data_IF_101841592418
#
_entry.id   IF_101841592418
#
_cell.length_a   1.000
_cell.length_b   1.000
_cell.length_c   1.000
_cell.angle_alpha   90.00
_cell.angle_beta   90.00
_cell.angle_gamma   90.00
#
_symmetry.space_group_name_H-M   'P 1'
#
loop_
_entity.id
_entity.type
_entity.pdbx_description
1 polymer ?
#
# COMPACT_ATOMS: atom_id res chain seq x y z
N UNK A 1 7.40 7.68 -27.45
CA UNK A 1 6.68 9.02 -28.26
C UNK A 1 7.84 9.57 -29.67
N UNK A 2 7.04 9.04 -30.61
CA UNK A 2 7.58 9.49 -31.62
C UNK A 2 6.95 10.68 -32.60
N UNK A 3 7.71 11.68 -32.93
CA UNK A 3 7.42 12.93 -33.45
C UNK A 3 6.74 12.79 -34.66
N UNK A 4 5.62 13.69 -34.68
CA UNK A 4 4.43 13.65 -35.89
C UNK A 4 5.03 14.56 -37.03
N UNK A 5 5.06 14.24 -38.45
CA UNK A 5 6.03 14.76 -39.58
C UNK A 5 5.27 15.88 -40.98
N UNK A 6 3.62 15.08 -40.00
CA UNK A 6 2.76 16.47 -40.37
C UNK A 6 1.35 16.11 -39.79
N UNK A 7 0.35 17.53 -40.27
CA UNK A 7 -1.26 17.41 -39.38
C UNK A 7 -2.24 16.71 -39.94
N UNK A 8 -3.16 16.47 -38.91
CA UNK A 8 -4.55 16.71 -38.90
C UNK A 8 -4.68 17.99 -38.29
N UNK A 9 -5.55 19.30 -38.25
CA UNK A 9 -5.53 19.85 -37.79
C UNK A 9 -5.39 20.40 -36.56
N UNK A 10 -4.46 20.69 -36.19
CA UNK A 10 -4.27 20.55 -34.55
C UNK A 10 -2.84 19.94 -34.10
N UNK A 11 -1.98 20.85 -33.33
CA UNK A 11 -0.60 21.07 -32.61
C UNK A 11 -0.81 20.47 -31.19
N UNK A 12 -0.19 19.57 -30.81
CA UNK A 12 -0.01 18.99 -29.67
C UNK A 12 1.36 19.47 -29.25
N UNK A 13 1.54 20.23 -28.18
CA UNK A 13 3.05 20.39 -27.93
C UNK A 13 3.11 20.08 -26.53
N UNK A 14 4.08 19.44 -26.16
CA UNK A 14 4.15 18.87 -24.70
C UNK A 14 5.98 19.81 -24.08
N UNK A 15 5.99 20.44 -23.26
CA UNK A 15 7.13 20.81 -22.73
C UNK A 15 7.20 20.59 -20.89
N UNK A 16 8.69 20.06 -20.58
CA UNK A 16 8.64 20.10 -18.74
C UNK A 16 9.44 21.52 -18.62
N UNK A 17 8.30 22.40 -17.92
CA UNK A 17 9.02 23.42 -16.96
C UNK A 17 8.29 23.53 -15.39
N UNK A 18 9.66 22.85 -14.93
CA UNK A 18 9.49 23.08 -13.26
C UNK A 18 9.44 24.36 -12.42
N UNK A 19 9.81 25.28 -13.25
CA UNK A 19 9.44 26.69 -12.91
C UNK A 19 8.42 27.04 -12.71
N UNK A 20 7.38 27.12 -14.03
CA UNK A 20 6.09 26.96 -14.06
C UNK A 20 4.89 26.48 -13.08
N UNK A 21 5.56 25.12 -13.27
CA UNK A 21 4.61 23.85 -12.04
C UNK A 21 5.44 23.65 -11.15
N UNK A 22 5.50 24.96 -9.92
CA UNK A 22 6.65 24.65 -8.56
C UNK A 22 5.74 23.79 -7.57
N UNK A 23 4.45 23.90 -7.70
CA UNK A 23 3.63 23.36 -6.58
C UNK A 23 4.01 21.69 -6.63
N UNK A 24 4.00 21.20 -7.55
CA UNK A 24 3.83 19.84 -7.78
C UNK A 24 4.90 19.22 -8.91
N UNK A 25 6.16 18.20 -8.70
CA UNK A 25 6.39 17.41 -9.87
C UNK A 25 5.22 16.82 -10.27
N UNK A 26 4.20 16.42 -9.54
CA UNK A 26 2.72 15.72 -11.02
C UNK A 26 1.55 16.51 -11.14
N UNK A 27 2.11 18.03 -11.30
CA UNK A 27 1.82 19.17 -12.03
C UNK A 27 1.48 19.16 -13.24
N UNK A 28 0.22 19.70 -13.94
CA UNK A 28 0.70 20.58 -15.01
C UNK A 28 -0.51 21.68 -15.27
N UNK A 29 -0.18 21.95 -16.79
CA UNK A 29 -1.10 22.98 -17.18
C UNK A 29 -1.69 22.66 -18.66
N UNK A 30 -2.28 22.41 -18.76
CA UNK A 30 -3.21 22.07 -20.11
C UNK A 30 -4.17 22.82 -20.60
N UNK A 31 -3.37 23.65 -22.11
CA UNK A 31 -4.36 24.92 -22.67
C UNK A 31 -4.55 24.07 -23.92
N UNK A 32 -5.72 24.42 -24.67
CA UNK A 32 -6.52 24.01 -25.27
C UNK A 32 -7.13 25.34 -26.18
N UNK A 33 -6.42 25.74 -27.35
CA UNK A 33 -6.94 26.82 -27.88
C UNK A 33 -6.73 27.03 -29.51
N UNK A 34 -7.84 27.48 -30.53
CA UNK A 34 -7.64 27.77 -31.78
C UNK A 34 -6.92 26.44 -33.02
N UNK A 35 -7.24 24.99 -32.17
CA UNK A 35 -6.32 24.46 -32.61
C UNK A 35 -5.18 23.71 -31.79
N UNK A 36 -4.43 24.46 -31.57
CA UNK A 36 -3.29 23.81 -30.33
C UNK A 36 -3.84 23.76 -28.84
N UNK A 37 -2.77 22.37 -28.69
CA UNK A 37 -2.97 21.80 -27.24
C UNK A 37 -1.30 21.93 -26.78
N UNK A 38 -1.37 22.86 -25.80
CA UNK A 38 0.28 22.61 -25.01
C UNK A 38 -0.43 22.09 -23.34
N UNK A 39 0.76 21.54 -23.21
CA UNK A 39 1.26 20.71 -22.30
C UNK A 39 2.09 20.92 -21.63
N UNK A 40 1.82 21.55 -20.15
CA UNK A 40 3.55 22.18 -19.66
C UNK A 40 3.27 20.85 -18.24
N UNK A 41 4.13 20.22 -18.59
CA UNK A 41 4.44 19.29 -16.79
C UNK A 41 5.36 19.66 -16.01
N UNK A 42 5.15 19.76 -14.60
CA UNK A 42 6.45 19.98 -13.83
C UNK A 42 7.36 18.72 -13.91
N UNK A 43 7.06 17.39 -14.44
CA UNK A 43 7.93 16.33 -14.42
C UNK A 43 7.50 15.33 -15.79
N UNK A 44 8.00 14.30 -16.05
CA UNK A 44 7.49 13.25 -16.69
C UNK A 44 5.97 13.29 -16.33
N UNK A 45 5.97 12.91 -15.11
CA UNK A 45 4.55 12.05 -14.43
C UNK A 45 3.38 13.53 -14.95
N UNK A 46 3.98 15.10 -14.45
CA UNK A 46 2.77 15.79 -14.86
C UNK A 46 2.21 16.30 -16.64
N UNK A 47 3.16 15.72 -17.30
CA UNK A 47 3.41 15.29 -18.84
C UNK A 47 2.32 14.27 -19.13
N UNK A 48 2.23 13.20 -18.62
CA UNK A 48 1.68 11.98 -18.26
C UNK A 48 0.25 12.31 -17.97
N UNK A 49 0.03 12.99 -16.98
CA UNK A 49 -1.47 13.29 -15.89
C UNK A 49 -2.25 14.38 -17.35
N UNK A 50 -1.33 15.18 -17.64
CA UNK A 50 -1.97 16.07 -18.78
C UNK A 50 -2.39 15.69 -19.93
N UNK A 51 -1.33 14.53 -20.57
CA UNK A 51 -2.15 13.80 -21.45
C UNK A 51 -3.34 12.81 -20.85
N UNK A 52 -3.35 12.42 -19.74
CA UNK A 52 -4.73 11.86 -19.76
C UNK A 52 -6.19 12.97 -19.61
N UNK A 53 -6.01 13.65 -19.12
CA UNK A 53 -6.93 14.77 -19.09
C UNK A 53 -7.39 15.19 -20.44
N UNK A 54 -6.23 15.30 -21.07
CA UNK A 54 -6.75 15.37 -22.63
C UNK A 54 -7.44 13.95 -23.66
N UNK A 55 -6.55 12.93 -23.04
CA UNK A 55 -7.55 11.87 -23.74
C UNK A 55 -9.16 11.72 -23.05
N UNK A 56 -9.35 12.32 -21.72
CA UNK A 56 -11.07 12.28 -21.16
C UNK A 56 -11.31 13.55 -21.95
N UNK A 57 -11.04 14.47 -22.31
CA UNK A 57 -11.51 15.41 -22.99
C UNK A 57 -11.85 15.03 -25.04
N UNK A 58 -11.20 14.43 -25.05
CA UNK A 58 -11.39 13.76 -26.42
C UNK A 58 -12.35 12.95 -26.74
N UNK A 59 -12.16 11.58 -25.55
CA UNK A 59 -13.56 10.71 -25.82
C UNK A 59 -14.98 11.59 -25.71
N UNK A 60 -14.76 12.41 -24.58
CA UNK A 60 -16.32 13.29 -24.21
C UNK A 60 -16.47 13.64 -25.47
N UNK A 61 -15.52 14.88 -26.09
CA UNK A 61 -16.09 15.58 -27.22
C UNK A 61 -16.28 14.51 -28.48
N UNK A 62 -15.44 13.36 -28.48
CA UNK A 62 -15.92 12.52 -29.46
C UNK A 62 -17.42 11.94 -29.46
N UNK A 63 -18.06 11.46 -28.14
CA UNK A 63 -19.04 10.56 -27.45
C UNK A 63 -20.57 12.12 -27.80
N UNK A 64 -19.83 13.37 -27.47
CA UNK A 64 -20.89 14.46 -28.01
C UNK A 64 -20.81 15.23 -29.47
N UNK A 65 -20.42 14.21 -30.40
CA UNK A 65 -19.68 14.90 -31.87
C UNK A 65 -19.97 16.23 -31.80
N UNK A 66 -19.18 16.78 -30.59
CA UNK A 66 -18.82 18.39 -30.61
C UNK A 66 -16.98 18.74 -30.71
N UNK A 67 -16.61 19.26 -30.87
CA UNK A 67 -14.89 19.87 -31.08
C UNK A 67 -14.85 20.15 -29.45
N UNK A 68 -13.16 19.69 -29.33
CA UNK A 68 -12.71 19.73 -27.97
C UNK A 68 -12.84 21.13 -27.60
N UNK A 69 -13.37 21.23 -26.58
CA UNK A 69 -13.69 22.62 -25.77
C UNK A 69 -12.27 23.37 -25.59
N UNK A 70 -12.50 24.91 -25.59
CA UNK A 70 -11.50 25.69 -25.69
C UNK A 70 -11.17 25.92 -23.84
N UNK A 71 -10.09 25.44 -23.54
CA UNK A 71 -9.94 25.50 -21.76
C UNK A 71 -8.32 26.06 -21.56
N UNK A 72 -8.50 26.38 -20.22
CA UNK A 72 -6.91 26.18 -19.83
C UNK A 72 -7.67 25.60 -18.38
N UNK A 73 -6.76 24.58 -17.74
CA UNK A 73 -6.59 23.76 -16.93
C UNK A 73 -5.39 23.55 -16.00
N UNK A 74 -5.36 24.26 -14.90
CA UNK A 74 -4.09 24.00 -14.25
C UNK A 74 -4.38 22.97 -12.82
N UNK A 75 -3.74 21.90 -13.05
CA UNK A 75 -3.82 20.55 -12.07
C UNK A 75 -2.91 19.96 -11.08
N UNK A 76 -2.73 19.43 -10.01
CA UNK A 76 -2.21 18.91 -9.50
C UNK A 76 -2.66 18.33 -8.10
N UNK A 77 -2.05 17.37 -7.70
CA UNK A 77 -2.48 16.10 -6.61
C UNK A 77 -2.64 16.70 -5.55
N UNK A 78 -3.40 16.66 -4.49
CA UNK A 78 -3.72 17.16 -3.04
C UNK A 78 -3.23 16.26 -2.66
N UNK A 79 -2.82 14.96 -2.76
CA UNK A 79 -2.12 13.67 -1.91
C UNK A 79 -1.08 13.03 -3.24
N UNK A 80 0.66 12.92 -2.36
CA UNK A 80 1.20 12.33 -3.69
C UNK A 80 1.13 11.44 -3.80
N UNK A 81 0.94 10.44 -2.92
CA UNK A 81 0.32 8.56 -2.96
C UNK A 81 -0.61 8.41 -3.16
N UNK A 82 -1.31 8.06 -3.98
CA UNK A 82 -2.91 7.30 -4.41
C UNK A 82 -2.80 5.79 -4.66
N UNK A 83 -3.10 5.08 -3.32
CA UNK A 83 -2.58 3.82 -3.84
C UNK A 83 -4.08 2.99 -4.14
N UNK A 84 -3.88 2.12 -4.49
CA UNK A 84 -5.19 1.14 -4.45
C UNK A 84 -4.74 -0.37 -4.27
N UNK A 85 -4.96 -0.87 -3.17
CA UNK A 85 -5.08 -1.96 -2.11
C UNK A 85 -5.36 -3.33 -3.39
N UNK A 86 -4.81 -4.31 -3.56
CA UNK A 86 -5.50 -5.04 -4.36
C UNK A 86 -5.19 -6.59 -3.73
N UNK A 87 -5.96 -7.29 -3.16
CA UNK A 87 -6.11 -8.61 -2.91
C UNK A 87 -6.11 -9.58 -3.81
N UNK A 88 -5.32 -10.53 -3.64
CA UNK A 88 -5.20 -11.62 -4.44
C UNK A 88 -5.36 -13.41 -3.47
N UNK A 89 -5.76 -13.44 -1.89
CA UNK A 89 -6.11 -14.01 -1.33
C UNK A 89 -6.54 -14.98 -1.73
N UNK A 90 -8.01 -14.88 -1.95
CA UNK A 90 -8.62 -15.64 -2.91
C UNK A 90 -8.96 -16.30 -3.87
N UNK A 91 -8.91 -14.87 -5.09
CA UNK A 91 -8.97 -15.10 -6.40
C UNK A 91 -7.51 -14.72 -7.33
N UNK A 92 -7.50 -14.91 -8.19
CA UNK A 92 -6.36 -14.79 -9.05
C UNK A 92 -6.97 -14.63 -10.58
N UNK A 93 -6.95 -12.93 -11.17
CA UNK A 93 -7.26 -13.44 -12.58
C UNK A 93 -6.04 -13.67 -13.34
N UNK A 94 -6.47 -13.46 -14.68
CA UNK A 94 -5.45 -13.52 -15.95
C UNK A 94 -4.57 -12.66 -15.64
N UNK A 95 -3.03 -12.34 -16.29
CA UNK A 95 -2.38 -11.41 -16.54
C UNK A 95 -2.98 -10.21 -16.56
N UNK A 96 -3.44 -10.76 -18.35
CA UNK A 96 -4.44 -9.24 -19.06
C UNK A 96 -5.16 -8.83 -18.36
N UNK A 97 -5.55 -9.24 -16.93
CA UNK A 97 -6.80 -8.33 -16.28
C UNK A 97 -6.07 -7.63 -15.73
N UNK A 98 -4.65 -7.84 -15.37
CA UNK A 98 -3.73 -6.55 -14.43
C UNK A 98 -3.19 -5.45 -15.42
N UNK A 99 -2.81 -5.91 -16.54
CA UNK A 99 -2.31 -4.86 -17.16
C UNK A 99 -3.71 -3.97 -18.05
N UNK A 100 -4.81 -4.59 -18.27
CA UNK A 100 -5.81 -3.64 -18.39
C UNK A 100 -6.25 -2.77 -17.10
N UNK A 101 -6.40 -3.65 -15.85
CA UNK A 101 -6.19 -2.32 -14.65
C UNK A 101 -5.53 -1.61 -14.55
N UNK A 102 -4.18 -1.89 -14.77
CA UNK A 102 -2.96 -0.72 -14.62
C UNK A 102 -3.41 0.89 -15.50
N UNK A 103 -3.70 0.54 -17.25
CA UNK A 103 -4.17 1.64 -18.05
C UNK A 103 -4.99 2.10 -17.20
N UNK A 104 -6.49 1.35 -16.55
CA UNK A 104 -7.57 1.84 -16.42
C UNK A 104 -7.26 3.14 -14.93
N UNK A 105 -6.37 2.58 -13.98
CA UNK A 105 -6.00 3.28 -12.96
C UNK A 105 -5.15 4.63 -13.61
N UNK A 106 -4.14 4.47 -15.00
CA UNK A 106 -3.63 5.68 -14.94
C UNK A 106 -4.79 6.57 -15.39
N UNK A 107 -5.75 6.57 -16.54
CA UNK A 107 -6.69 7.15 -16.64
C UNK A 107 -7.33 8.09 -15.50
N UNK A 108 -7.26 7.55 -14.36
CA UNK A 108 -7.54 8.37 -12.96
C UNK A 108 -6.38 9.03 -12.21
N UNK A 109 -5.61 8.90 -12.88
CA UNK A 109 -4.31 9.09 -12.26
C UNK A 109 -3.75 8.50 -11.12
N UNK A 110 -4.61 7.02 -10.69
CA UNK A 110 -3.79 6.58 -9.48
C UNK A 110 -2.32 6.36 -9.71
N UNK A 111 -1.30 6.15 -8.55
CA UNK A 111 0.01 5.83 -8.76
C UNK A 111 0.64 5.28 -8.34
N UNK A 112 0.12 4.36 -7.36
CA UNK A 112 0.55 3.36 -7.00
C UNK A 112 -0.54 2.14 -6.46
N UNK A 113 0.00 0.85 -6.60
CA UNK A 113 -0.71 -0.21 -6.19
C UNK A 113 0.11 -1.19 -4.92
N UNK A 114 -0.56 -1.51 -4.02
CA UNK A 114 -0.23 -2.40 -2.61
C UNK A 114 -0.63 -4.03 -3.53
N UNK A 115 0.07 -4.43 -3.85
CA UNK A 115 -0.53 -6.36 -4.04
C UNK A 115 -0.13 -6.65 -2.73
N UNK A 116 -0.94 -7.95 -1.98
CA UNK A 116 -1.82 -8.55 -0.85
C UNK A 116 -0.98 -10.12 -1.68
N UNK A 117 -0.26 -10.67 -1.93
CA UNK A 117 0.44 -11.66 -2.80
C UNK A 117 -0.44 -12.99 -2.38
N UNK A 118 -0.48 -13.48 -0.86
CA UNK A 118 -0.24 -14.43 -0.20
C UNK A 118 0.61 -15.55 -0.62
N UNK A 119 -0.13 -16.92 -1.51
CA UNK A 119 0.33 -17.92 -2.49
C UNK A 119 -0.25 -17.68 -3.84
N UNK A 120 -0.46 -16.74 -4.04
CA UNK A 120 -0.28 -16.03 -5.67
C UNK A 120 1.11 -15.82 -6.30
N UNK A 121 1.68 -15.17 -5.55
CA UNK A 121 3.43 -15.25 -6.00
C UNK A 121 3.73 -16.67 -6.05
N UNK A 122 4.56 -17.44 -7.01
CA UNK A 122 5.41 -18.43 -7.13
C UNK A 122 6.97 -18.24 -6.59
N UNK A 123 7.09 -18.03 -4.95
CA UNK A 123 8.13 -17.93 -4.39
C UNK A 123 9.30 -18.68 -5.34
N UNK A 124 10.46 -18.26 -5.18
CA UNK A 124 11.67 -19.36 -5.37
C UNK A 124 12.26 -19.57 -4.39
N UNK A 125 12.04 -18.98 -3.20
CA UNK A 125 13.22 -18.98 -2.13
C UNK A 125 12.12 -20.00 -1.09
N UNK A 126 10.79 -20.44 -1.11
CA UNK A 126 10.24 -21.01 -0.16
C UNK A 126 8.83 -21.57 -1.32
N UNK A 127 9.23 -22.27 -2.56
CA UNK A 127 8.34 -22.77 -3.34
C UNK A 127 7.10 -23.66 -2.96
N UNK A 128 7.25 -24.40 -2.04
CA UNK A 128 5.73 -25.25 -1.21
C UNK A 128 4.90 -23.99 -0.67
N UNK A 129 5.10 -22.56 -0.47
CA UNK A 129 4.31 -21.60 -0.44
C UNK A 129 3.54 -21.40 -1.37
N UNK A 130 3.91 -21.28 -2.76
CA UNK A 130 3.20 -20.46 -3.76
C UNK A 130 2.06 -22.06 -4.27
N UNK A 131 0.90 -21.33 -4.92
CA UNK A 131 -0.43 -22.51 -5.32
C UNK A 131 0.51 -22.88 -6.38
N UNK A 132 -0.16 -23.61 -6.84
CA UNK A 132 -0.01 -24.43 -8.28
C UNK A 132 -0.23 -23.33 -9.77
N UNK A 133 -1.10 -22.73 -9.65
CA UNK A 133 -1.54 -21.68 -10.21
C UNK A 133 -0.64 -20.33 -10.12
N UNK A 134 0.55 -20.00 -9.18
CA UNK A 134 0.71 -18.92 -8.79
C UNK A 134 1.51 -18.12 -10.11
N UNK A 135 1.74 -17.19 -10.20
CA UNK A 135 2.52 -16.02 -11.49
C UNK A 135 3.74 -16.32 -10.63
N UNK A 136 4.63 -16.49 -11.71
CA UNK A 136 5.69 -16.10 -11.40
C UNK A 136 6.84 -14.83 -11.18
N UNK A 137 7.33 -14.68 -10.58
CA UNK A 137 8.27 -13.27 -10.61
C UNK A 137 8.42 -12.75 -11.54
N UNK A 138 9.41 -13.43 -12.78
CA UNK A 138 9.25 -12.40 -13.89
C UNK A 138 7.79 -11.97 -14.39
N UNK A 139 6.69 -12.92 -13.91
CA UNK A 139 5.66 -12.41 -14.82
C UNK A 139 4.93 -11.13 -13.83
N UNK A 140 5.14 -11.11 -12.55
CA UNK A 140 4.88 -10.14 -11.42
C UNK A 140 5.78 -8.64 -11.99
N UNK A 141 6.94 -9.15 -12.14
CA UNK A 141 7.90 -8.04 -13.09
C UNK A 141 7.77 -7.04 -14.02
N UNK A 142 7.19 -7.73 -15.01
CA UNK A 142 6.79 -7.60 -16.53
C UNK A 142 5.79 -6.51 -16.14
N UNK A 143 4.38 -7.41 -15.35
CA UNK A 143 3.78 -6.62 -14.93
C UNK A 143 3.97 -4.88 -14.24
N UNK A 144 5.22 -5.09 -13.14
CA UNK A 144 6.11 -3.48 -12.54
C UNK A 144 6.28 -2.93 -13.32
N UNK A 145 6.78 -3.30 -14.23
CA UNK A 145 7.67 -2.82 -15.57
C UNK A 145 6.44 -2.14 -16.54
N UNK A 146 5.31 -2.81 -16.67
CA UNK A 146 4.36 -1.93 -17.75
C UNK A 146 3.22 -0.91 -16.32
N UNK A 147 3.61 -1.41 -15.55
CA UNK A 147 2.75 -0.24 -14.90
C UNK A 147 3.84 1.41 -14.10
N UNK A 148 5.00 1.08 -14.08
CA UNK A 148 6.24 1.98 -14.00
C UNK A 148 6.18 2.89 -14.88
N UNK A 149 5.92 2.26 -16.36
CA UNK A 149 5.63 3.08 -17.79
C UNK A 149 4.82 3.94 -17.55
N UNK A 150 3.45 3.98 -16.54
CA UNK A 150 2.51 4.41 -16.65
C UNK A 150 2.66 5.65 -15.36
N UNK A 151 3.58 5.73 -14.66
CA UNK A 151 3.75 5.92 -13.06
C UNK A 151 2.93 5.62 -12.15
N UNK A 152 2.94 4.52 -12.11
CA UNK A 152 2.19 3.31 -11.31
C UNK A 152 3.19 2.44 -10.75
N UNK A 153 3.53 3.04 -9.01
CA UNK A 153 4.43 1.86 -8.37
C UNK A 153 3.59 0.66 -7.76
N UNK A 154 4.07 -0.46 -7.91
CA UNK A 154 3.61 -1.67 -7.30
C UNK A 154 4.17 -1.79 -7.05
N UNK A 155 3.56 -1.55 -5.04
CA UNK A 155 4.31 -2.56 -3.51
C UNK A 155 3.72 -4.08 -3.21
N UNK A 156 4.57 -4.38 -2.39
CA UNK A 156 4.65 -5.64 -1.97
C UNK A 156 3.80 -6.14 -0.58
N UNK A 157 2.46 -6.49 -0.69
CA UNK A 157 2.31 -6.87 1.32
C UNK A 157 1.99 -8.55 1.09
N UNK A 158 3.01 -9.35 1.91
CA UNK A 158 3.12 -10.17 2.27
C UNK A 158 2.56 -10.63 3.71
N UNK A 159 1.81 -11.33 4.18
CA UNK A 159 1.30 -11.55 5.49
C UNK A 159 2.40 -12.42 6.20
N UNK A 160 2.57 -11.47 7.23
CA UNK A 160 3.78 -11.69 8.09
C UNK A 160 3.25 -11.85 9.60
N UNK A 161 3.05 -11.86 10.78
CA UNK A 161 2.63 -12.22 11.89
C UNK A 161 1.53 -12.79 11.80
N UNK A 162 -0.17 -12.84 11.27
CA UNK A 162 -1.28 -12.89 11.14
C UNK A 162 -1.61 -13.60 9.77
N UNK A 163 -2.08 -13.97 9.78
CA UNK A 163 -2.78 -14.16 8.15
C UNK A 163 -2.07 -15.31 7.77
N UNK A 164 -1.74 -16.05 8.16
CA UNK A 164 -0.28 -16.88 8.20
C UNK A 164 -0.65 -18.26 7.69
N UNK A 165 -2.15 -18.91 7.77
CA UNK A 165 -2.56 -20.05 7.37
C UNK A 165 -2.03 -20.75 6.35
N UNK A 166 -1.61 -19.50 4.66
CA UNK A 166 -1.01 -20.13 3.56
C UNK A 166 -0.12 -20.51 3.94
N UNK A 167 1.26 -20.34 4.68
CA UNK A 167 2.35 -20.51 4.79
C UNK A 167 2.13 -21.80 5.53
N UNK A 168 1.89 -21.50 7.28
CA UNK A 168 1.57 -22.48 8.56
C UNK A 168 1.00 -23.58 8.10
N UNK A 169 0.36 -23.36 7.11
CA UNK A 169 -0.67 -24.69 7.00
C UNK A 169 0.44 -26.03 6.26
N UNK A 170 1.47 -25.58 5.94
CA UNK A 170 2.14 -26.52 5.10
C UNK A 170 3.60 -27.38 6.27
N UNK A 171 3.66 -28.92 6.08
CA UNK A 171 4.10 -29.40 6.82
C UNK A 171 5.01 -29.16 7.79
N UNK A 172 6.41 -28.44 7.02
CA UNK A 172 7.67 -28.16 7.21
C UNK A 172 7.63 -26.42 8.09
N UNK A 173 6.66 -26.24 8.07
CA UNK A 173 6.46 -24.26 8.92
C UNK A 173 5.23 -25.01 10.27
N UNK A 174 5.33 -25.59 10.66
CA UNK A 174 4.53 -26.24 11.40
C UNK A 174 5.07 -25.48 13.02
N UNK A 175 6.14 -26.03 12.89
CA UNK A 175 6.98 -25.58 14.21
C UNK A 175 7.00 -24.29 14.52
N UNK A 176 6.45 -23.73 13.32
CA UNK A 176 7.25 -21.81 13.98
C UNK A 176 5.74 -21.11 14.05
N UNK A 177 4.31 -22.43 14.64
CA UNK A 177 3.22 -21.14 14.95
C UNK A 177 3.40 -20.97 15.78
N UNK A 178 2.95 -20.33 16.46
CA UNK A 178 2.27 -19.81 17.84
C UNK A 178 1.18 -20.33 18.65
N UNK A 179 0.35 -20.72 18.41
CA UNK A 179 -0.23 -22.01 18.78
C UNK A 179 0.18 -23.33 18.07
N UNK A 180 0.29 -24.28 18.39
CA UNK A 180 0.80 -25.57 17.83
C UNK A 180 -0.61 -26.54 17.14
N UNK A 181 -2.09 -25.94 17.75
CA UNK A 181 -3.09 -26.46 17.24
C UNK A 181 -3.73 -25.72 16.05
N UNK A 182 -3.64 -24.28 15.66
CA UNK A 182 -3.55 -23.03 14.72
C UNK A 182 -2.77 -23.07 13.67
N UNK A 183 -2.96 -22.68 12.32
CA UNK A 183 -2.37 -21.94 11.52
C UNK A 183 -2.03 -20.56 11.15
N UNK A 184 -2.81 -20.21 12.42
CA UNK A 184 -3.34 -18.39 12.20
C UNK A 184 -2.14 -17.33 11.96
N UNK A 185 -0.67 -17.87 13.34
CA UNK A 185 -0.11 -16.77 13.68
C UNK A 185 1.23 -17.54 13.86
N UNK A 186 2.33 -16.75 13.46
CA UNK A 186 3.98 -17.20 13.58
C UNK A 186 4.19 -16.90 15.14
N UNK A 187 4.85 -17.64 15.90
CA UNK A 187 5.86 -17.92 17.33
C UNK A 187 6.99 -16.41 16.50
N UNK A 188 7.09 -15.32 17.26
CA UNK A 188 7.26 -13.98 17.06
C UNK A 188 8.87 -14.33 17.34
N UNK A 189 9.27 -15.39 18.43
CA UNK A 189 10.05 -15.65 19.31
C UNK A 189 11.18 -16.55 18.63
N UNK A 190 10.43 -17.67 17.62
CA UNK A 190 11.50 -18.53 17.04
C UNK A 190 12.02 -17.55 16.00
N UNK A 191 13.85 -17.90 15.80
CA UNK A 191 14.12 -17.55 14.63
C UNK A 191 14.31 -17.79 13.78
N UNK A 192 13.74 -19.05 12.96
CA UNK A 192 13.26 -19.42 11.83
C UNK A 192 11.95 -18.96 11.03
N UNK A 193 11.09 -18.32 12.14
CA UNK A 193 10.24 -17.39 11.49
C UNK A 193 10.41 -16.21 10.43
N UNK A 194 11.71 -15.82 10.80
CA UNK A 194 12.24 -14.75 10.23
C UNK A 194 12.37 -15.37 8.74
N UNK A 195 13.75 -16.61 8.63
CA UNK A 195 14.02 -17.04 7.82
C UNK A 195 13.04 -16.82 6.35
N UNK A 196 11.78 -17.79 6.78
CA UNK A 196 10.85 -17.89 5.88
C UNK A 196 10.24 -16.82 5.50
N UNK A 197 9.75 -15.73 6.38
CA UNK A 197 9.40 -14.53 6.28
C UNK A 197 10.10 -13.53 5.13
N UNK A 198 11.44 -13.73 5.55
CA UNK A 198 12.60 -12.95 4.70
C UNK A 198 12.56 -13.43 3.20
N UNK A 199 12.64 -14.93 3.00
CA UNK A 199 12.94 -15.56 2.15
C UNK A 199 11.62 -14.68 0.84
N UNK A 200 10.01 -14.81 1.69
CA UNK A 200 9.16 -14.51 0.87
C UNK A 200 9.47 -12.77 0.60
N UNK A 201 9.56 -11.86 1.78
CA UNK A 201 9.83 -10.60 1.30
C UNK A 201 11.11 -10.61 -0.16
N UNK A 202 12.18 -10.68 -0.20
CA UNK A 202 13.00 -10.90 -0.86
C UNK A 202 12.76 -11.19 -2.32
N UNK A 203 11.40 -12.38 -2.66
CA UNK A 203 10.97 -12.36 -3.92
C UNK A 203 9.95 -11.64 -4.51
N UNK A 204 8.92 -11.26 -3.45
CA UNK A 204 8.02 -10.27 -3.58
C UNK A 204 9.13 -8.96 -4.08
N UNK A 205 9.84 -8.56 -3.45
CA UNK A 205 10.75 -7.14 -3.83
C UNK A 205 11.37 -7.39 -4.90
N UNK A 206 11.69 -8.47 -5.66
CA UNK A 206 12.16 -8.66 -6.90
C UNK A 206 10.68 -8.79 -8.02
N UNK A 207 9.70 -9.41 -7.51
CA UNK A 207 8.50 -9.11 -8.47
C UNK A 207 7.85 -7.91 -8.54
N UNK A 208 8.02 -7.25 -7.61
CA UNK A 208 7.96 -5.67 -7.71
C UNK A 208 9.06 -4.45 -7.55
N UNK A 209 10.26 -4.34 -8.13
CA UNK A 209 11.27 -3.67 -8.42
C UNK A 209 10.86 -2.58 -8.10
N UNK A 210 10.28 -1.29 -8.52
CA UNK A 210 9.93 -0.14 -8.09
C UNK A 210 9.49 0.78 -7.32
N UNK A 211 8.12 -0.12 -6.50
CA UNK A 211 7.66 0.18 -5.24
C UNK A 211 8.51 0.32 -4.22
N UNK A 212 8.43 1.77 -3.37
CA UNK A 212 8.88 1.74 -2.40
C UNK A 212 8.67 1.69 -1.23
N UNK A 213 7.57 0.58 -0.75
CA UNK A 213 6.89 0.21 0.28
C UNK A 213 7.45 -1.46 0.16
N UNK A 214 7.34 -2.13 1.53
CA UNK A 214 7.22 -3.11 1.76
C UNK A 214 5.98 -3.42 2.92
N UNK A 215 4.93 -4.06 2.66
CA UNK A 215 4.01 -3.88 3.30
C UNK A 215 4.01 -5.70 4.16
N UNK A 216 3.95 -5.55 5.73
CA UNK A 216 4.49 -6.48 6.36
C UNK A 216 3.02 -6.93 6.88
N UNK A 217 2.06 -6.57 6.51
CA UNK A 217 0.46 -7.45 7.28
C UNK A 217 0.76 -6.58 9.01
N UNK A 218 0.09 -7.80 9.21
CA UNK A 218 0.35 -7.66 10.77
C UNK A 218 -1.07 -7.76 11.74
N UNK A 219 -2.27 -7.54 10.97
CA UNK A 219 -3.44 -7.27 11.55
C UNK A 219 -3.66 -8.97 11.91
N UNK A 220 -5.21 -8.48 12.82
CA UNK A 220 -5.76 -9.47 13.30
C UNK A 220 -5.16 -10.84 13.52
N UNK A 221 -3.80 -10.45 14.56
CA UNK A 221 -3.15 -11.59 15.00
C UNK A 221 -4.11 -12.32 16.00
N UNK A 222 -4.73 -11.92 17.08
CA UNK A 222 -5.67 -12.45 17.53
C UNK A 222 -5.24 -12.78 19.15
N UNK A 223 -5.05 -14.17 19.28
CA UNK A 223 -4.14 -14.17 20.71
C UNK A 223 -2.79 -14.91 20.76
N UNK A 224 -1.65 -13.72 20.68
CA UNK A 224 -0.66 -14.03 20.53
C UNK A 224 0.39 -14.51 21.74
N UNK A 225 1.27 -15.33 21.57
CA UNK A 225 2.23 -15.64 23.28
C UNK A 225 1.80 -17.21 23.20
N UNK A 226 1.11 -17.68 22.70
CA UNK A 226 0.51 -19.23 22.88
C UNK A 226 1.96 -20.34 22.71
N UNK A 227 3.10 -19.89 22.47
CA UNK A 227 4.04 -20.56 21.94
C UNK A 227 4.60 -20.96 23.58
N UNK A 228 5.63 -22.22 24.08
CA UNK A 228 6.24 -22.51 24.91
C UNK A 228 7.59 -21.39 24.87
N UNK A 229 8.04 -20.91 23.77
CA UNK A 229 9.15 -19.73 23.87
C UNK A 229 8.62 -18.64 24.62
N UNK A 230 7.55 -18.19 23.76
CA UNK A 230 6.57 -17.07 24.15
C UNK A 230 6.25 -17.18 26.27
N UNK A 231 5.90 -17.57 26.32
CA UNK A 231 5.59 -18.23 27.52
C UNK A 231 6.47 -17.98 28.60
N UNK A 232 7.31 -18.75 28.17
CA UNK A 232 8.73 -18.37 28.87
C UNK A 232 9.34 -17.23 29.21
N UNK A 233 9.29 -16.51 27.61
CA UNK A 233 9.74 -15.09 28.00
C UNK A 233 8.76 -14.32 28.84
N UNK A 234 8.25 -14.26 29.08
CA UNK A 234 7.11 -13.51 29.72
C UNK A 234 6.76 -12.45 29.33
N UNK A 235 6.91 -11.96 27.91
CA UNK A 235 6.71 -10.90 26.99
C UNK A 235 5.06 -10.91 27.05
N UNK A 236 4.57 -9.51 27.11
CA UNK A 236 3.17 -9.77 26.82
C UNK A 236 3.34 -9.58 25.48
N UNK A 237 1.41 -9.87 24.31
CA UNK A 237 1.26 -9.69 23.36
C UNK A 237 1.67 -8.60 22.54
N UNK A 238 1.83 -7.36 23.15
CA UNK A 238 1.97 -5.98 22.46
C UNK A 238 3.50 -5.82 22.21
N UNK A 239 4.23 -6.47 23.16
CA UNK A 239 5.76 -6.58 23.27
C UNK A 239 6.60 -7.94 22.38
N UNK A 240 5.52 -8.76 22.32
CA UNK A 240 5.38 -9.69 20.93
C UNK A 240 5.74 -9.24 19.65
N UNK A 241 4.56 -8.48 19.59
CA UNK A 241 4.11 -7.86 18.52
C UNK A 241 5.15 -6.80 17.94
N UNK A 242 5.42 -5.91 19.17
CA UNK A 242 6.86 -5.24 18.39
C UNK A 242 7.36 -5.47 18.65
N UNK A 243 8.40 -6.44 19.04
CA UNK A 243 9.41 -7.69 18.55
C UNK A 243 9.80 -7.75 17.35
N UNK A 244 8.67 -8.30 16.82
CA UNK A 244 8.06 -8.90 15.60
C UNK A 244 8.49 -7.95 14.16
N UNK A 245 7.56 -6.46 14.78
CA UNK A 245 7.46 -5.50 13.91
C UNK A 245 8.99 -4.56 13.80
N UNK A 246 9.71 -4.76 14.87
CA UNK A 246 11.12 -4.21 14.54
C UNK A 246 11.84 -4.81 13.71
N UNK A 247 12.13 -6.31 13.88
CA UNK A 247 12.85 -7.29 13.06
C UNK A 247 12.53 -7.23 11.54
N UNK A 248 11.02 -6.90 11.07
CA UNK A 248 10.61 -6.69 9.69
C UNK A 248 10.90 -5.81 9.35
N UNK A 249 10.92 -4.39 9.82
CA UNK A 249 10.96 -3.14 9.72
C UNK A 249 12.87 -2.85 9.48
N UNK A 250 13.49 -3.66 10.28
CA UNK A 250 14.99 -3.73 10.12
C UNK A 250 15.28 -4.59 8.74
N UNK A 251 14.56 -5.48 8.55
CA UNK A 251 14.50 -6.08 7.17
C UNK A 251 14.11 -5.26 5.93
N UNK A 252 13.03 -4.75 6.11
CA UNK A 252 12.68 -3.58 4.87
C UNK A 252 13.65 -2.30 4.38
N UNK A 253 14.25 -1.62 5.55
CA UNK A 253 14.61 -0.54 5.15
C UNK A 253 16.29 -1.33 4.81
N UNK A 254 17.04 -2.25 5.23
CA UNK A 254 18.05 -3.30 4.40
C UNK A 254 17.72 -3.45 3.12
N UNK A 255 16.59 -3.36 2.66
CA UNK A 255 16.50 -3.92 1.44
C UNK A 255 15.83 -2.90 0.58
N UNK A 256 16.02 -1.57 1.18
CA UNK A 256 15.66 -0.28 0.85
C UNK A 256 14.49 -0.11 0.28
N UNK A 257 13.51 -0.69 0.93
CA UNK A 257 11.73 -0.10 1.52
C UNK A 257 11.29 0.72 2.27
N UNK A 258 11.00 1.32 2.11
CA UNK A 258 9.93 1.68 3.84
C UNK A 258 8.84 0.43 4.43
N UNK A 259 8.87 -0.15 5.07
CA UNK A 259 7.75 -0.93 5.89
C UNK A 259 6.52 -0.12 6.17
N UNK A 260 5.45 -1.25 5.79
CA UNK A 260 3.98 -0.41 5.90
C UNK A 260 3.70 -1.80 7.16
N UNK A 261 2.67 -1.40 7.90
CA UNK A 261 2.30 -2.56 9.07
C UNK A 261 0.63 -1.95 9.02
N UNK A 262 0.02 -2.82 9.33
CA UNK A 262 -1.30 -2.70 9.71
C UNK A 262 -1.71 -1.99 11.16
N UNK A 263 -2.26 -1.21 11.11
CA UNK A 263 -2.33 -0.88 12.42
C UNK A 263 -3.68 -1.17 14.12
N UNK A 264 -4.42 -2.21 13.56
CA UNK A 264 -5.83 -2.56 14.25
C UNK A 264 -5.05 -3.09 15.57
N UNK A 265 -4.11 -3.43 15.54
CA UNK A 265 -3.72 -4.60 16.86
C UNK A 265 -3.44 -3.63 17.76
N UNK A 266 -2.37 -1.91 17.85
CA UNK A 266 -2.23 -1.46 18.41
C UNK A 266 -3.52 -0.96 19.50
N UNK A 267 -4.61 -0.45 18.29
CA UNK A 267 -5.52 0.36 18.98
C UNK A 267 -6.68 -1.01 20.27
N UNK A 268 -6.11 -2.32 19.42
CA UNK A 268 -6.66 -3.48 20.23
C UNK A 268 -6.77 -3.47 21.31
N UNK A 269 -5.18 -4.00 21.28
CA UNK A 269 -4.34 -3.74 22.74
C UNK A 269 -4.57 -2.64 23.94
N UNK A 270 -5.32 -2.08 23.22
CA UNK A 270 -4.90 -0.68 24.18
C UNK A 270 -6.81 -0.32 24.46
N UNK A 271 -7.70 -0.76 23.90
CA UNK A 271 -8.92 -0.88 24.37
C UNK A 271 -9.05 0.48 23.50
N UNK A 272 -9.07 0.29 22.02
CA UNK A 272 -9.77 2.01 21.65
C UNK A 272 -10.23 1.76 20.27
N UNK A 273 -9.79 0.04 19.59
CA UNK A 273 -9.96 -0.48 18.36
C UNK A 273 -11.38 0.21 18.03
N UNK A 274 -12.72 -0.98 18.52
CA UNK A 274 -13.69 -0.53 18.16
C UNK A 274 -14.35 1.14 18.02
N UNK A 275 -13.90 2.02 18.61
CA UNK A 275 -13.70 3.55 18.35
C UNK A 275 -13.62 3.70 16.78
N UNK A 276 -12.58 2.94 15.99
CA UNK A 276 -12.05 3.52 14.79
C UNK A 276 -13.07 2.32 13.87
N UNK A 277 -14.13 1.78 14.32
CA UNK A 277 -14.62 1.01 13.28
C UNK A 277 -16.47 0.93 13.34
N UNK A 278 -16.99 1.48 14.71
CA UNK A 278 -18.12 0.87 14.98
C UNK A 278 -18.65 2.03 15.02
N UNK A 279 -19.70 2.39 13.91
CA UNK A 279 -20.37 4.31 13.53
C UNK A 279 -21.28 4.01 14.69
N UNK A 280 -21.87 3.09 15.56
CA UNK A 280 -23.18 3.57 16.59
C UNK A 280 -22.45 3.92 18.19
N UNK A 281 -21.44 4.47 18.26
CA UNK A 281 -20.16 4.89 19.17
C UNK A 281 -20.61 6.55 19.11
N UNK A 282 -21.27 7.02 20.33
CA UNK A 282 -21.35 8.08 19.97
C UNK A 282 -20.31 9.02 20.33
N UNK A 283 -20.02 10.35 19.69
CA UNK A 283 -18.52 11.02 19.78
C UNK A 283 -17.54 11.44 21.63
N UNK A 284 -18.96 11.63 21.89
CA UNK A 284 -18.42 11.48 23.64
C UNK A 284 -18.05 10.52 24.74
N UNK A 285 -19.04 9.55 24.22
CA UNK A 285 -17.89 8.20 24.31
C UNK A 285 -16.49 7.76 24.07
N UNK A 286 -16.10 8.28 22.76
CA UNK A 286 -14.85 8.02 22.20
C UNK A 286 -14.17 8.95 22.76
N UNK A 287 -14.89 10.44 22.89
CA UNK A 287 -13.82 11.18 23.59
C UNK A 287 -13.43 10.85 24.97
N UNK A 288 -14.01 10.11 25.83
CA UNK A 288 -14.38 9.81 26.94
C UNK A 288 -13.05 8.51 27.07
N UNK A 289 -13.17 7.37 26.28
CA UNK A 289 -12.11 6.04 26.28
C UNK A 289 -11.10 6.79 25.85
N UNK A 290 -10.63 7.53 24.66
CA UNK A 290 -9.34 7.95 24.41
C UNK A 290 -8.67 8.48 25.06
N UNK A 291 -10.06 9.67 26.53
CA UNK A 291 -9.26 10.47 27.73
C UNK A 291 -8.39 8.86 28.57
N UNK A 292 -9.61 8.08 28.72
CA UNK A 292 -9.22 6.67 29.75
C UNK A 292 -7.57 5.84 28.94
N UNK A 293 -7.60 5.67 28.01
CA UNK A 293 -6.90 4.74 27.78
C UNK A 293 -5.90 5.26 26.38
N UNK A 294 -5.53 6.30 25.90
CA UNK A 294 -4.40 7.02 25.54
C UNK A 294 -2.88 6.84 26.07
N UNK A 295 -3.48 7.00 27.43
CA UNK A 295 -1.66 6.46 28.34
C UNK A 295 -1.33 5.59 28.20
N UNK A 296 -2.23 3.80 28.52
CA UNK A 296 -1.54 2.60 27.21
C UNK A 296 -0.86 2.88 26.35
N UNK A 297 -1.29 3.66 25.62
CA UNK A 297 -0.54 3.70 23.79
C UNK A 297 0.84 4.44 24.42
N UNK A 298 1.06 5.23 25.35
CA UNK A 298 1.98 6.06 25.59
C UNK A 298 3.12 5.78 26.11
N UNK A 299 2.59 4.89 27.53
CA UNK A 299 3.83 3.91 27.85
C UNK A 299 4.45 2.89 27.03
N UNK A 300 4.07 2.51 25.82
CA UNK A 300 4.30 1.86 24.74
C UNK A 300 4.98 1.89 23.71
N UNK A 301 4.54 3.46 23.55
CA UNK A 301 5.34 3.61 22.28
C UNK A 301 7.34 4.14 22.05
N UNK A 302 7.47 3.69 23.26
CA UNK A 302 9.12 3.51 23.06
C UNK A 302 9.44 2.10 22.25
N UNK A 303 8.44 1.22 21.85
CA UNK A 303 8.51 0.01 21.59
C UNK A 303 8.30 -0.19 19.84
N UNK A 304 7.60 1.33 19.34
CA UNK A 304 7.27 1.39 18.22
C UNK A 304 7.96 1.61 17.08
N UNK A 305 8.75 1.15 16.32
CA UNK A 305 9.79 1.36 15.08
C UNK A 305 9.40 2.64 14.47
N UNK A 306 10.28 3.60 14.55
CA UNK A 306 9.86 5.41 14.17
C UNK A 306 9.84 5.03 12.49
N UNK A 307 10.80 3.89 11.70
CA UNK A 307 10.76 3.54 10.33
C UNK A 307 9.61 3.09 9.50
N UNK A 308 8.49 2.70 10.55
CA UNK A 308 7.66 2.30 10.17
C UNK A 308 6.21 3.07 9.71
N UNK A 309 5.39 2.72 8.76
CA UNK A 309 4.73 3.89 8.08
C UNK A 309 3.69 3.13 9.08
N UNK A 310 2.20 3.44 9.71
CA UNK A 310 1.49 2.83 10.31
C UNK A 310 -0.03 2.90 9.78
N UNK A 311 -0.35 2.05 9.06
CA UNK A 311 -1.35 2.09 7.84
C UNK A 311 -2.73 2.19 8.50
N UNK A 312 -3.89 2.92 8.77
CA UNK A 312 -4.80 2.87 9.57
C UNK A 312 -5.76 2.65 8.33
N UNK A 313 -6.54 1.63 8.57
CA UNK A 313 -7.62 1.15 7.40
C UNK A 313 -9.18 1.51 7.75
N UNK A 314 -10.18 1.69 7.17
CA UNK A 314 -11.61 1.69 7.37
C UNK A 314 -12.53 1.71 6.12
N UNK A 315 -13.00 0.76 5.80
CA UNK A 315 -13.59 0.34 4.52
C UNK A 315 -14.85 1.60 4.16
N UNK A 316 -15.67 1.48 5.26
CA UNK A 316 -16.74 1.98 5.30
C UNK A 316 -17.13 3.20 5.76
N UNK A 317 -16.42 3.55 6.94
CA UNK A 317 -16.46 4.05 8.09
C UNK A 317 -14.94 5.22 8.09
N UNK A 318 -14.06 5.49 6.88
CA UNK A 318 -13.22 6.36 7.30
C UNK A 318 -12.92 7.68 8.18
N UNK A 319 -13.96 8.12 8.31
CA UNK A 319 -14.01 10.34 8.69
C UNK A 319 -14.58 9.76 10.72
N UNK A 320 -14.85 8.52 11.25
CA UNK A 320 -15.16 8.40 13.04
C UNK A 320 -14.43 8.86 13.76
N UNK A 321 -14.51 9.30 14.18
CA UNK A 321 -13.87 9.95 15.23
C UNK A 321 -12.48 9.34 16.28
N UNK A 322 -12.87 8.08 16.05
CA UNK A 322 -11.65 7.34 16.74
C UNK A 322 -10.56 6.91 15.29
N UNK A 323 -10.71 6.89 14.30
CA UNK A 323 -10.02 7.53 13.16
C UNK A 323 -9.42 8.36 12.71
N UNK A 324 -9.69 9.81 13.28
CA UNK A 324 -9.43 10.94 13.57
C UNK A 324 -8.11 11.03 14.57
N UNK A 325 -8.94 10.82 15.49
CA UNK A 325 -7.90 10.52 17.01
C UNK A 325 -6.77 9.44 16.71
N UNK A 326 -6.71 8.49 16.37
CA UNK A 326 -5.57 7.52 15.60
C UNK A 326 -4.59 8.57 14.87
N UNK A 327 -4.94 9.08 13.84
CA UNK A 327 -3.84 10.07 12.70
C UNK A 327 -3.50 10.88 13.83
N UNK A 328 -4.16 11.50 14.55
CA UNK A 328 -3.78 13.17 15.36
C UNK A 328 -2.94 12.37 16.51
N UNK A 329 -3.01 10.97 17.09
CA UNK A 329 -2.08 10.72 17.79
C UNK A 329 -0.73 10.31 17.17
N UNK A 330 -0.44 9.78 16.06
CA UNK A 330 0.85 9.48 15.85
C UNK A 330 1.44 10.34 15.30
N UNK A 331 0.85 11.64 14.45
CA UNK A 331 1.37 12.75 14.13
C UNK A 331 1.82 13.35 15.32
N UNK A 332 1.26 13.32 16.61
CA UNK A 332 1.36 13.87 18.16
C UNK A 332 3.32 12.89 18.33
N UNK A 333 3.28 12.04 18.40
CA UNK A 333 3.82 11.17 18.53
C UNK A 333 5.43 11.37 17.75
N UNK A 334 4.82 11.80 16.66
CA UNK A 334 6.44 11.57 15.50
C UNK A 334 6.10 9.90 14.76
N UNK A 335 5.39 9.40 14.20
CA UNK A 335 5.23 8.25 13.87
C UNK A 335 4.32 8.59 12.48
N UNK A 336 5.01 7.75 11.15
CA UNK A 336 4.65 8.25 10.28
C UNK A 336 3.14 7.41 9.79
N UNK A 337 2.03 7.69 9.29
CA UNK A 337 0.88 6.82 8.89
C UNK A 337 0.32 7.11 7.83
N UNK A 338 -0.70 6.37 7.32
CA UNK A 338 -0.87 6.15 5.70
C UNK A 338 -2.43 6.22 6.52
N UNK A 339 -3.59 6.73 5.87
CA UNK A 339 -5.17 6.52 5.80
C UNK A 339 -5.41 5.91 4.82
N UNK A 340 -6.12 4.85 4.45
CA UNK A 340 -6.87 4.11 3.96
C UNK A 340 -7.93 3.87 3.71
#
# INVERSE_FOLDING_TARGET
LKEASSQGKGTLVMKIDSAEMSASPEGYILTINNGYVTITGGSQAGLFYGAQTLSQLIDDARDQNIAIPACKITDYPDISYRSIHLDLKHHLDSLSYYYDMMDRLADVKINAVIIEFEDKLRYEQSPVVGASHAISIENFKKLSDYAHERNIEISPLVQGLGHASFILKHPEYKELRDDSTSDWSFDPLNPETYEVQFNLYRDAIKATPYGRYLHVGGDEVGKLGMSDRAKKSGKSSIELQMYWLTKVCEFAKENGRIPIFWDDMIFKLSNLYETTYDPSIPQAEVEKRWKENEALLNEKINLFPKTCVYMRWSYDHPTLPGNKKALAWYKKNGLASMAA
#
